data_IF_882903539744
#
_entry.id   IF_882903539744
#
_cell.length_a   1.000
_cell.length_b   1.000
_cell.length_c   1.000
_cell.angle_alpha   90.00
_cell.angle_beta   90.00
_cell.angle_gamma   90.00
#
_symmetry.space_group_name_H-M   'P 1'
#
loop_
_entity.id
_entity.type
_entity.pdbx_description
1 polymer ?
#
# COMPACT_ATOMS: atom_id res chain seq x y z
N UNK A 1 -27.75 62.77 5.36
CA UNK A 1 -27.54 62.01 5.87
C UNK A 1 -25.90 61.96 4.74
N UNK A 2 -24.94 62.63 4.25
CA UNK A 2 -23.69 62.48 5.24
C UNK A 2 -23.03 60.90 4.80
N UNK A 3 -21.94 60.92 4.19
CA UNK A 3 -20.79 61.43 3.65
C UNK A 3 -20.06 60.75 3.23
N UNK A 4 -19.35 61.22 1.87
CA UNK A 4 -17.98 61.86 1.78
C UNK A 4 -16.76 60.41 1.61
N UNK A 5 -15.70 60.68 0.71
CA UNK A 5 -14.80 60.27 0.36
C UNK A 5 -13.18 60.46 1.20
N UNK A 6 -12.01 59.68 0.98
CA UNK A 6 -10.82 59.98 1.05
C UNK A 6 -9.69 58.65 1.06
N UNK A 7 -9.02 58.73 0.39
CA UNK A 7 -7.94 58.96 -0.04
C UNK A 7 -6.40 59.28 0.86
N UNK A 8 -5.71 58.72 1.10
CA UNK A 8 -4.21 58.75 1.65
C UNK A 8 -3.99 59.75 2.92
N UNK A 9 -2.90 59.51 3.82
CA UNK A 9 -1.59 60.14 3.90
C UNK A 9 -0.56 59.40 4.67
N UNK A 10 0.50 59.94 4.08
CA UNK A 10 1.88 59.04 5.00
C UNK A 10 2.24 59.76 6.31
N UNK A 11 2.34 59.05 7.23
CA UNK A 11 3.92 59.15 7.97
C UNK A 11 4.88 58.84 8.16
N UNK A 12 6.10 59.25 8.30
CA UNK A 12 7.44 58.61 7.62
C UNK A 12 8.01 58.20 9.11
N UNK A 13 8.95 57.49 9.07
CA UNK A 13 10.20 57.11 9.62
C UNK A 13 10.75 57.17 11.18
N UNK A 14 11.36 56.79 11.72
CA UNK A 14 12.68 56.11 11.22
C UNK A 14 13.76 54.83 10.52
N UNK A 15 14.14 54.56 9.96
CA UNK A 15 15.53 53.49 9.34
C UNK A 15 16.30 53.00 10.39
N UNK A 16 15.90 51.86 10.50
CA UNK A 16 17.49 50.41 10.81
C UNK A 16 17.80 50.25 9.65
N UNK A 17 19.02 50.22 9.56
CA UNK A 17 20.25 49.31 8.79
C UNK A 17 20.08 48.11 8.57
N UNK A 18 19.77 47.40 7.56
CA UNK A 18 19.66 46.15 7.40
C UNK A 18 21.21 45.20 7.81
N UNK A 19 21.63 44.60 8.40
CA UNK A 19 22.54 43.61 9.18
C UNK A 19 22.63 42.93 8.13
N UNK A 20 23.18 42.91 7.14
CA UNK A 20 23.68 41.78 6.46
C UNK A 20 24.14 40.33 6.85
N UNK A 21 23.49 39.39 6.86
CA UNK A 21 22.96 37.84 6.88
C UNK A 21 23.62 37.89 5.56
N UNK A 22 24.75 36.75 5.95
CA UNK A 22 25.20 36.11 4.83
C UNK A 22 24.05 35.40 3.98
N UNK A 23 23.83 35.33 2.81
CA UNK A 23 22.43 34.43 1.80
C UNK A 23 23.51 33.21 1.97
N UNK A 24 22.62 32.19 2.80
CA UNK A 24 23.29 30.85 2.81
C UNK A 24 22.97 30.35 1.22
N UNK A 25 24.19 29.83 1.16
CA UNK A 25 24.34 28.95 -0.02
C UNK A 25 22.80 28.38 -1.50
N UNK A 26 22.64 28.42 -2.46
CA UNK A 26 21.09 27.15 -2.61
C UNK A 26 21.57 25.63 -2.24
N UNK A 27 20.16 25.53 -2.03
CA UNK A 27 20.47 23.98 -1.71
C UNK A 27 21.58 23.10 -3.16
N UNK A 28 22.29 22.80 -2.83
CA UNK A 28 22.99 21.74 -3.75
C UNK A 28 22.25 20.48 -4.10
N UNK A 29 21.89 20.28 -4.94
CA UNK A 29 21.05 19.23 -5.19
C UNK A 29 21.65 17.88 -4.76
N UNK A 30 20.59 17.59 -3.95
CA UNK A 30 20.75 16.00 -3.06
C UNK A 30 21.02 14.98 -4.40
N UNK A 31 22.34 14.63 -4.90
CA UNK A 31 22.48 13.49 -5.58
C UNK A 31 21.75 12.50 -5.27
N UNK A 32 20.55 11.78 -5.47
CA UNK A 32 19.71 10.53 -4.80
C UNK A 32 21.22 9.63 -5.01
N UNK A 33 21.38 9.25 -3.90
CA UNK A 33 22.49 7.71 -3.76
C UNK A 33 21.70 6.93 -3.78
N UNK A 34 21.68 7.05 -5.47
CA UNK A 34 21.52 5.94 -6.25
C UNK A 34 21.66 4.44 -5.69
N UNK A 35 20.78 3.69 -5.01
CA UNK A 35 21.35 2.29 -3.66
C UNK A 35 21.46 1.59 -5.41
N UNK A 36 22.65 0.60 -5.24
CA UNK A 36 22.78 0.44 -6.64
C UNK A 36 21.73 -0.69 -6.58
N UNK A 37 21.23 -0.77 -8.29
CA UNK A 37 19.79 -1.47 -8.20
C UNK A 37 20.55 -2.87 -8.72
N UNK A 38 20.16 -4.01 -8.24
CA UNK A 38 20.98 -5.14 -8.85
C UNK A 38 19.95 -5.45 -9.91
N UNK A 39 20.53 -4.95 -11.44
CA UNK A 39 19.62 -5.17 -12.23
C UNK A 39 19.90 -6.35 -12.43
N UNK A 40 18.02 -6.68 -12.59
CA UNK A 40 17.42 -8.28 -12.81
C UNK A 40 16.98 -8.70 -11.16
N UNK A 41 16.91 -8.45 -10.44
CA UNK A 41 15.61 -8.42 -9.30
C UNK A 41 14.93 -8.94 -9.40
N UNK A 42 14.24 -10.11 -8.80
CA UNK A 42 12.84 -10.64 -8.84
C UNK A 42 12.19 -9.91 -7.56
N UNK A 43 11.32 -9.25 -8.47
CA UNK A 43 10.28 -8.19 -7.91
C UNK A 43 10.89 -7.23 -7.38
N UNK A 44 11.89 -6.95 -7.77
CA UNK A 44 12.62 -5.77 -8.47
C UNK A 44 12.98 -4.92 -8.87
N UNK A 45 13.99 -3.76 -9.07
CA UNK A 45 14.58 -3.57 -10.71
C UNK A 45 14.68 -4.78 -11.13
N UNK A 46 14.61 -4.10 -12.70
CA UNK A 46 14.15 -2.89 -13.55
C UNK A 46 12.61 -3.28 -13.30
N UNK A 47 11.84 -1.84 -13.58
CA UNK A 47 10.21 -2.21 -13.18
C UNK A 47 10.35 -1.18 -14.77
N UNK A 48 8.57 -1.61 -14.73
CA UNK A 48 8.01 -1.27 -16.04
C UNK A 48 8.31 -0.02 -16.48
N UNK A 49 8.89 0.06 -17.61
CA UNK A 49 9.00 1.36 -18.44
C UNK A 49 9.99 2.53 -17.56
N UNK A 50 10.63 1.75 -16.26
CA UNK A 50 11.65 2.50 -15.59
C UNK A 50 10.44 2.85 -14.26
N UNK A 51 9.51 2.75 -14.58
CA UNK A 51 8.63 3.54 -13.20
C UNK A 51 8.35 2.32 -12.72
N UNK A 52 8.32 2.16 -11.02
CA UNK A 52 8.49 1.57 -9.64
C UNK A 52 6.74 1.75 -9.88
N UNK A 53 6.09 2.27 -10.05
CA UNK A 53 4.40 2.75 -9.83
C UNK A 53 3.71 1.39 -10.85
N UNK A 54 4.12 1.16 -11.38
CA UNK A 54 4.06 0.14 -12.84
C UNK A 54 4.77 -1.42 -12.91
N UNK A 55 5.27 -1.85 -11.01
CA UNK A 55 5.66 -2.75 -10.69
C UNK A 55 6.85 -3.61 -11.56
N UNK A 56 7.51 -4.30 -11.11
CA UNK A 56 8.83 -5.12 -11.45
C UNK A 56 8.73 -6.16 -12.75
N UNK A 57 9.49 -5.68 -13.21
CA UNK A 57 9.69 -6.72 -15.07
C UNK A 57 9.47 -8.56 -14.37
N UNK A 58 10.49 -8.60 -13.27
CA UNK A 58 10.27 -10.01 -13.24
C UNK A 58 9.32 -10.39 -11.65
N UNK A 59 8.87 -11.45 -11.92
CA UNK A 59 8.15 -12.54 -11.11
C UNK A 59 8.42 -13.58 -11.21
N UNK A 60 8.76 -13.99 -9.62
CA UNK A 60 8.58 -15.35 -9.54
C UNK A 60 8.09 -16.06 -10.06
N UNK A 61 8.62 -17.74 -11.10
CA UNK A 61 7.95 -18.35 -11.64
C UNK A 61 7.49 -20.15 -11.06
N UNK A 62 8.26 -19.82 -9.92
CA UNK A 62 8.72 -21.42 -9.34
C UNK A 62 8.67 -20.78 -7.76
N UNK A 63 8.30 -22.10 -7.37
CA UNK A 63 7.85 -22.19 -5.21
C UNK A 63 6.92 -21.35 -4.79
N UNK A 64 6.41 -21.41 -3.93
CA UNK A 64 5.09 -21.02 -3.37
C UNK A 64 5.00 -19.28 -4.02
N UNK A 65 5.81 -18.19 -3.77
CA UNK A 65 5.41 -17.52 -4.26
C UNK A 65 5.39 -17.30 -5.72
N UNK A 66 5.66 -17.89 -6.61
CA UNK A 66 5.33 -18.30 -7.67
C UNK A 66 4.14 -18.67 -8.51
N UNK A 67 3.74 -19.60 -7.46
CA UNK A 67 1.83 -20.32 -7.15
C UNK A 67 0.94 -18.93 -6.94
N UNK A 68 1.68 -18.14 -6.24
CA UNK A 68 0.52 -17.43 -5.62
C UNK A 68 0.42 -15.60 -7.04
N UNK A 69 1.49 -15.61 -7.59
CA UNK A 69 1.20 -14.60 -8.95
C UNK A 69 1.42 -15.38 -10.06
N UNK A 70 1.02 -16.79 -9.91
CA UNK A 70 0.59 -17.41 -11.21
C UNK A 70 -1.01 -16.73 -12.07
N UNK A 71 -0.58 -16.98 -13.45
CA UNK A 71 -1.73 -16.01 -14.21
C UNK A 71 -1.98 -14.51 -13.45
N UNK A 72 -1.19 -14.10 -13.19
CA UNK A 72 -1.19 -12.58 -12.78
C UNK A 72 -0.97 -12.11 -14.84
N UNK A 73 -1.51 -11.41 -14.85
CA UNK A 73 -1.41 -10.30 -15.87
C UNK A 73 -0.74 -9.10 -15.86
N UNK A 74 0.39 -8.20 -15.76
CA UNK A 74 0.67 -7.03 -15.12
C UNK A 74 -0.61 -6.42 -15.94
N UNK A 75 -0.57 -4.89 -15.39
CA UNK A 75 -1.98 -4.21 -16.01
C UNK A 75 -3.19 -4.76 -16.55
N UNK A 76 -2.65 -6.06 -16.56
CA UNK A 76 -4.12 -6.81 -17.45
C UNK A 76 -3.77 -6.81 -18.96
N UNK A 77 -2.86 -6.44 -19.57
CA UNK A 77 -2.12 -6.60 -21.33
C UNK A 77 -2.40 -5.31 -21.41
N UNK A 78 -2.87 -4.04 -20.53
CA UNK A 78 -3.19 -2.68 -21.49
C UNK A 78 -1.45 -2.08 -21.01
N UNK A 79 -1.25 -1.17 -22.12
CA UNK A 79 0.17 -0.36 -22.40
C UNK A 79 0.28 0.65 -21.02
N UNK A 80 1.38 -0.06 -20.71
CA UNK A 80 1.58 1.80 -18.99
C UNK A 80 0.86 3.06 -19.01
N UNK A 81 0.61 3.40 -20.14
CA UNK A 81 -0.04 4.89 -20.45
C UNK A 81 -1.27 4.84 -20.14
N UNK A 82 -1.80 3.45 -20.62
CA UNK A 82 -3.69 3.55 -20.74
C UNK A 82 -3.81 2.93 -19.15
N UNK A 83 -3.23 2.15 -18.89
CA UNK A 83 -3.04 1.59 -17.17
C UNK A 83 -3.40 3.04 -16.43
N UNK A 84 -2.22 4.10 -16.07
CA UNK A 84 -2.19 5.17 -15.48
C UNK A 84 -2.96 6.30 -15.68
N UNK A 85 -3.28 5.97 -16.82
CA UNK A 85 -4.84 6.97 -17.39
C UNK A 85 -5.96 6.91 -16.41
N UNK A 86 -6.10 5.23 -16.59
CA UNK A 86 -7.29 4.54 -15.54
C UNK A 86 -7.12 4.44 -14.25
N UNK A 87 -5.57 4.32 -13.90
CA UNK A 87 -6.06 4.24 -12.10
C UNK A 87 -4.62 5.11 -11.62
N UNK A 88 -4.58 5.57 -12.73
CA UNK A 88 -3.43 6.35 -11.09
C UNK A 88 -4.05 7.93 -11.32
N UNK A 89 -3.92 8.26 -9.95
CA UNK A 89 -4.48 10.02 -9.64
C UNK A 89 -2.95 11.30 -9.18
N UNK A 90 -3.02 11.42 -10.34
CA UNK A 90 -2.05 12.34 -10.57
C UNK A 90 -1.89 13.71 -9.50
N UNK A 91 -2.93 14.09 -8.70
CA UNK A 91 -3.40 15.20 -7.38
C UNK A 91 -3.14 14.41 -6.34
N UNK A 92 -2.94 13.11 -5.75
CA UNK A 92 -2.65 12.86 -4.52
C UNK A 92 -0.97 11.83 -4.68
N UNK A 93 -0.80 11.65 -5.76
CA UNK A 93 0.05 10.74 -6.29
C UNK A 93 0.22 9.29 -6.06
N UNK A 94 -0.93 8.63 -6.36
CA UNK A 94 -1.33 7.56 -6.12
C UNK A 94 -2.13 7.06 -6.83
N UNK A 95 -2.29 5.21 -6.45
CA UNK A 95 -3.46 5.11 -7.59
C UNK A 95 -5.08 5.23 -6.75
N UNK A 96 -5.73 5.91 -7.96
CA UNK A 96 -7.15 5.38 -8.12
C UNK A 96 -7.93 4.10 -6.68
N UNK A 97 -7.81 3.86 -5.75
CA UNK A 97 -8.58 2.81 -4.96
C UNK A 97 -10.16 2.68 -5.21
N UNK A 98 -10.42 0.99 -5.60
CA UNK A 98 -11.82 0.90 -5.48
C UNK A 98 -12.78 1.68 -4.29
N UNK A 99 -13.78 2.24 -4.24
CA UNK A 99 -14.55 2.69 -3.10
C UNK A 99 -15.13 1.72 -1.92
N UNK A 100 -15.48 2.20 -0.85
CA UNK A 100 -15.99 0.78 0.17
C UNK A 100 -14.92 0.02 0.34
N UNK A 101 -13.21 0.46 0.72
CA UNK A 101 -12.45 -0.31 1.37
C UNK A 101 -12.10 -1.56 0.19
N UNK A 102 -12.37 -1.47 -0.77
CA UNK A 102 -12.37 -2.31 -2.51
C UNK A 102 -13.15 -3.45 -2.43
N UNK A 103 -14.17 -3.96 -0.92
CA UNK A 103 -15.41 -4.81 -1.17
C UNK A 103 -15.70 -4.52 -2.15
N UNK A 104 -16.36 -6.16 -2.85
CA UNK A 104 -17.46 -5.93 -3.89
C UNK A 104 -18.72 -5.82 -3.34
N UNK A 105 -19.78 -5.24 -4.39
CA UNK A 105 -20.87 -5.04 -4.82
C UNK A 105 -21.61 -6.17 -5.15
N UNK A 106 -23.13 -6.78 -4.59
CA UNK A 106 -23.62 -7.79 -5.35
C UNK A 106 -23.83 -7.53 -6.78
N UNK A 107 -23.49 -8.58 -7.88
CA UNK A 107 -23.27 -8.55 -9.34
C UNK A 107 -22.88 -7.44 -9.72
N UNK A 108 -21.76 -7.23 -9.00
CA UNK A 108 -20.85 -5.98 -9.64
C UNK A 108 -21.12 -4.77 -10.23
N UNK A 109 -22.66 -4.16 -9.92
CA UNK A 109 -23.25 -3.41 -9.82
C UNK A 109 -22.97 -2.03 -9.23
N UNK A 110 -23.00 -0.99 -9.48
CA UNK A 110 -22.77 0.41 -8.66
C UNK A 110 -24.16 0.56 -7.66
N UNK A 111 -25.40 0.23 -8.37
CA UNK A 111 -26.22 0.37 -7.14
C UNK A 111 -26.41 -1.25 -6.05
N UNK A 112 -25.39 -2.30 -6.48
CA UNK A 112 -25.72 -3.35 -6.16
C UNK A 112 -25.20 -3.11 -4.26
N UNK A 113 -25.45 -3.71 -3.57
CA UNK A 113 -25.28 -4.55 -1.81
C UNK A 113 -24.43 -4.73 -1.96
N UNK A 114 -23.87 -4.05 -0.97
CA UNK A 114 -22.20 -3.77 -0.69
C UNK A 114 -22.02 -5.46 -0.09
N UNK A 115 -21.18 -5.96 -0.01
CA UNK A 115 -20.84 -7.24 0.06
C UNK A 115 -19.80 -7.54 1.50
N UNK A 116 -20.00 -6.64 2.01
CA UNK A 116 -19.03 -6.35 3.58
C UNK A 116 -19.87 -6.97 4.98
N UNK A 117 -18.90 -7.96 5.83
CA UNK A 117 -20.02 -8.22 7.25
C UNK A 117 -18.79 -8.24 7.93
N UNK A 118 -18.90 -8.57 9.26
CA UNK A 118 -18.16 -8.79 10.58
C UNK A 118 -17.81 -10.02 10.57
N UNK A 119 -16.66 -10.67 10.44
CA UNK A 119 -16.47 -11.57 11.37
C UNK A 119 -15.29 -11.53 12.53
N UNK A 120 -14.94 -13.18 13.56
CA UNK A 120 -13.89 -12.88 13.82
C UNK A 120 -12.45 -13.68 12.84
N UNK A 121 -11.22 -13.06 13.42
CA UNK A 121 -9.88 -13.31 12.97
C UNK A 121 -9.61 -14.93 14.34
N UNK A 122 -10.01 -15.94 13.94
CA UNK A 122 -9.72 -17.03 15.27
C UNK A 122 -8.01 -17.01 15.25
N UNK A 123 -7.79 -17.28 16.62
CA UNK A 123 -6.66 -18.08 16.90
C UNK A 123 -6.19 -18.92 15.84
N UNK A 124 -4.96 -19.28 15.13
CA UNK A 124 -4.37 -19.85 14.59
C UNK A 124 -4.28 -19.76 13.44
N UNK A 125 -5.20 -18.64 12.68
CA UNK A 125 -5.64 -18.48 10.89
C UNK A 125 -4.64 -18.12 10.64
N UNK A 126 -4.40 -18.36 9.56
CA UNK A 126 -2.84 -17.51 8.42
C UNK A 126 -3.00 -16.64 7.45
N UNK A 127 -2.45 -15.29 7.68
CA UNK A 127 -3.24 -15.08 7.05
C UNK A 127 -1.82 -14.54 6.13
N UNK A 128 -2.05 -13.56 4.96
CA UNK A 128 -0.81 -13.03 4.12
C UNK A 128 -1.10 -12.04 3.68
N UNK A 129 -0.30 -11.05 3.15
CA UNK A 129 -0.11 -9.67 2.67
C UNK A 129 0.95 -9.05 1.81
N UNK A 130 0.65 -8.68 0.15
CA UNK A 130 1.64 -7.92 -0.70
C UNK A 130 1.67 -6.56 0.34
N UNK A 131 2.98 -6.30 0.80
CA UNK A 131 2.73 -4.70 0.96
C UNK A 131 3.48 -4.52 2.80
N UNK A 132 3.67 -3.21 3.24
CA UNK A 132 4.55 -3.52 4.23
C UNK A 132 3.58 -3.15 5.26
N UNK A 133 4.41 -2.97 6.49
CA UNK A 133 3.75 -3.31 7.73
C UNK A 133 2.41 -1.82 8.17
N UNK A 134 2.68 -0.97 7.48
CA UNK A 134 1.78 -0.08 7.49
C UNK A 134 0.06 0.21 7.57
N UNK A 135 0.27 -1.02 6.69
CA UNK A 135 -1.37 -1.54 5.96
C UNK A 135 -2.10 -2.19 6.77
N UNK A 136 -3.57 -2.31 6.82
CA UNK A 136 -4.80 -2.68 7.49
C UNK A 136 -5.39 -4.09 6.88
N UNK A 137 -5.11 -4.52 5.50
CA UNK A 137 -5.66 -5.32 5.10
C UNK A 137 -4.85 -6.67 4.52
N UNK A 138 -5.43 -7.56 4.79
CA UNK A 138 -5.04 -8.96 4.81
C UNK A 138 -6.36 -10.00 3.71
N UNK A 139 -5.86 -10.92 3.18
CA UNK A 139 -5.94 -12.09 2.87
C UNK A 139 -6.01 -13.42 3.33
N UNK A 140 -6.75 -14.46 2.93
CA UNK A 140 -6.28 -15.97 3.65
C UNK A 140 -5.01 -16.32 3.05
N UNK A 141 -3.95 -16.63 3.93
CA UNK A 141 -2.76 -17.37 3.40
C UNK A 141 -2.86 -18.35 2.01
N UNK A 142 -2.29 -18.08 0.98
CA UNK A 142 -2.87 -18.63 -0.39
C UNK A 142 -3.44 -18.01 -1.54
N UNK A 143 -3.98 -16.96 -1.20
CA UNK A 143 -5.05 -16.43 -2.03
C UNK A 143 -4.21 -15.82 -3.59
N UNK A 144 -3.93 -16.11 -4.50
CA UNK A 144 -3.96 -15.65 -5.36
C UNK A 144 -3.80 -13.98 -6.08
N UNK A 145 -2.83 -13.63 -6.35
CA UNK A 145 -2.50 -12.20 -6.40
C UNK A 145 -3.49 -11.18 -7.30
N UNK A 146 -3.96 -12.04 -8.20
CA UNK A 146 -4.37 -11.70 -9.15
C UNK A 146 -6.10 -11.29 -8.79
N UNK A 147 -6.53 -12.31 -7.60
CA UNK A 147 -7.79 -12.36 -6.60
C UNK A 147 -7.74 -11.38 -5.70
N UNK A 148 -6.69 -10.14 -5.17
CA UNK A 148 -6.28 -9.63 -4.17
C UNK A 148 -6.70 -8.27 -5.34
N UNK A 149 -6.68 -8.32 -6.63
CA UNK A 149 -6.73 -6.68 -6.80
C UNK A 149 -5.96 -5.56 -6.65
N UNK A 150 -4.38 -5.92 -6.31
CA UNK A 150 -3.47 -5.07 -5.99
C UNK A 150 -2.99 -4.39 -6.88
N UNK A 151 -2.74 -3.06 -7.01
CA UNK A 151 -1.67 -2.40 -8.02
C UNK A 151 -0.20 -3.14 -8.13
N UNK A 152 0.35 -3.44 -9.15
CA UNK A 152 1.63 -3.65 -9.73
C UNK A 152 2.51 -3.05 -8.44
N UNK A 153 2.92 -2.30 -8.08
CA UNK A 153 3.94 -1.68 -7.04
C UNK A 153 3.75 -2.29 -5.58
N UNK A 154 2.60 -3.16 -5.28
CA UNK A 154 2.15 -4.29 -4.14
C UNK A 154 3.60 -5.45 -4.55
N UNK A 155 3.94 -5.85 -5.67
CA UNK A 155 5.27 -6.49 -5.82
C UNK A 155 6.51 -5.87 -5.97
N UNK A 156 6.36 -4.86 -5.17
CA UNK A 156 7.88 -4.16 -5.35
C UNK A 156 8.52 -4.72 -4.21
N UNK A 157 9.83 -5.54 -4.02
CA UNK A 157 10.65 -5.60 -2.75
C UNK A 157 10.76 -4.35 -1.98
N UNK A 158 10.39 -4.27 -0.67
CA UNK A 158 11.06 -2.89 -0.01
C UNK A 158 12.59 -2.76 0.08
N UNK A 159 13.34 -2.01 -0.23
CA UNK A 159 14.57 -2.03 -0.33
C UNK A 159 15.10 -1.88 1.38
N UNK A 160 14.11 -1.37 2.09
CA UNK A 160 14.62 -1.69 3.16
C UNK A 160 14.37 -2.48 4.32
N UNK A 161 13.40 -3.95 3.69
CA UNK A 161 12.84 -4.99 4.18
C UNK A 161 13.13 -5.99 2.78
N UNK A 162 14.81 -6.14 2.17
CA UNK A 162 14.97 -7.11 1.36
C UNK A 162 14.81 -8.52 1.55
N UNK A 163 14.72 -8.99 3.11
CA UNK A 163 14.44 -10.54 3.63
C UNK A 163 12.71 -10.60 3.05
N UNK A 164 12.09 -9.94 2.85
CA UNK A 164 10.49 -10.25 2.18
C UNK A 164 10.01 -9.56 0.59
N UNK A 165 10.81 -10.75 -0.32
CA UNK A 165 10.74 -10.43 -1.60
C UNK A 165 9.28 -10.41 -2.09
N UNK A 166 9.33 -9.22 -3.03
CA UNK A 166 7.82 -9.03 -3.50
C UNK A 166 6.79 -8.28 -2.35
N UNK A 167 7.60 -7.77 -1.39
CA UNK A 167 6.65 -7.70 -0.19
C UNK A 167 6.12 -8.31 0.40
N UNK A 168 6.34 -9.40 0.73
CA UNK A 168 5.11 -10.81 0.62
C UNK A 168 5.36 -10.65 2.06
N UNK A 169 4.29 -10.87 3.14
CA UNK A 169 4.33 -11.36 4.29
C UNK A 169 3.08 -12.39 4.80
N UNK A 170 3.84 -13.24 6.05
CA UNK A 170 2.58 -14.00 6.21
C UNK A 170 2.28 -14.16 7.96
N UNK A 171 1.26 -14.19 8.56
CA UNK A 171 1.05 -13.91 9.53
C UNK A 171 0.28 -15.10 10.11
N UNK A 172 0.32 -15.41 11.54
CA UNK A 172 -0.48 -16.19 12.35
C UNK A 172 -1.40 -15.43 13.30
N UNK A 173 -2.69 -15.47 13.71
CA UNK A 173 -3.52 -15.00 14.64
C UNK A 173 -2.99 -15.69 16.27
N UNK A 174 -2.60 -14.63 17.27
CA UNK A 174 -2.25 -15.30 18.54
C UNK A 174 -3.65 -14.58 19.67
N UNK A 175 -4.03 -13.56 18.95
CA UNK A 175 -5.31 -13.02 19.59
C UNK A 175 -6.57 -12.68 18.83
N UNK A 176 -7.82 -13.65 19.62
CA UNK A 176 -9.07 -13.10 18.34
C UNK A 176 -9.49 -11.64 18.43
N UNK A 177 -9.86 -11.85 17.41
CA UNK A 177 -10.19 -10.08 17.08
C UNK A 177 -11.17 -9.89 15.91
N UNK A 178 -12.11 -8.75 16.05
CA UNK A 178 -13.02 -8.75 14.61
C UNK A 178 -12.51 -8.24 14.29
N UNK A 179 -13.12 -8.10 13.08
CA UNK A 179 -12.67 -7.62 10.92
C UNK A 179 -13.98 -7.17 10.16
N UNK A 180 -13.67 -6.25 9.36
CA UNK A 180 -14.76 -6.27 8.24
C UNK A 180 -13.82 -7.70 7.38
N UNK A 181 -15.07 -8.47 6.66
CA UNK A 181 -14.63 -9.33 5.73
C UNK A 181 -15.60 -9.33 4.29
N UNK A 182 -15.28 -9.66 3.42
CA UNK A 182 -15.64 -9.54 2.31
C UNK A 182 -14.83 -10.16 0.28
N UNK A 183 -15.63 -10.37 -0.38
CA UNK A 183 -14.81 -10.33 -1.92
C UNK A 183 -14.50 -9.07 -2.20
N UNK A 184 -13.18 -9.60 -2.14
CA UNK A 184 -12.42 -7.75 -3.47
C UNK A 184 -12.66 -7.71 -4.42
N UNK A 185 -13.39 -6.73 -4.77
CA UNK A 185 -13.60 -5.63 -5.84
C UNK A 185 -13.17 -6.11 -7.26
N UNK A 186 -13.12 -6.23 -8.53
CA UNK A 186 -12.44 -6.16 -9.50
C UNK A 186 -11.43 -4.70 -9.53
N UNK A 187 -10.43 -4.73 -9.50
CA UNK A 187 -9.43 -3.00 -9.84
C UNK A 187 -8.49 -3.49 -10.37
N UNK A 188 -7.62 -2.48 -10.93
CA UNK A 188 -6.21 -2.67 -11.92
C UNK A 188 -5.90 -3.64 -13.07
N UNK A 189 -6.95 -3.84 -13.51
CA UNK A 189 -7.48 -4.89 -14.14
C UNK A 189 -6.96 -6.28 -13.91
N UNK A 190 -7.70 -6.88 -12.74
CA UNK A 190 -7.75 -8.06 -12.18
C UNK A 190 -8.96 -8.16 -11.77
N UNK A 191 -9.08 -9.49 -12.00
CA UNK A 191 -10.74 -10.02 -11.50
C UNK A 191 -10.85 -9.53 -10.09
N UNK A 192 -10.13 -9.83 -9.34
CA UNK A 192 -10.49 -9.77 -7.79
C UNK A 192 -11.25 -10.81 -7.00
N UNK A 193 -12.20 -11.06 -6.50
CA UNK A 193 -12.67 -11.99 -6.26
C UNK A 193 -12.47 -13.27 -5.32
N UNK A 194 -11.47 -12.90 -4.43
CA UNK A 194 -10.06 -13.10 -3.42
C UNK A 194 -11.06 -13.00 -2.27
N UNK A 195 -10.89 -13.24 -0.45
CA UNK A 195 -11.14 -12.89 0.35
C UNK A 195 -10.57 -11.90 0.84
N UNK A 196 -10.65 -10.33 1.20
CA UNK A 196 -10.02 -9.57 2.05
C UNK A 196 -10.60 -9.44 3.71
N UNK A 197 -9.82 -8.79 4.42
CA UNK A 197 -10.06 -8.94 6.02
C UNK A 197 -9.59 -7.49 6.10
N UNK A 198 -10.59 -5.91 6.87
CA UNK A 198 -10.15 -5.28 6.93
C UNK A 198 -9.79 -4.82 8.53
N UNK A 199 -9.11 -4.53 8.80
CA UNK A 199 -9.12 -4.04 9.72
C UNK A 199 -9.06 -2.50 10.52
N UNK A 200 -9.96 -2.08 11.39
CA UNK A 200 -10.13 -1.04 12.23
C UNK A 200 -10.60 -0.93 13.40
N UNK A 201 -10.10 0.16 14.49
CA UNK A 201 -9.62 0.00 15.46
C UNK A 201 -11.32 0.08 16.36
N UNK A 202 -12.11 0.37 16.40
CA UNK A 202 -13.45 0.01 16.43
C UNK A 202 -13.49 -1.34 17.15
N UNK A 203 -13.03 -2.26 16.44
CA UNK A 203 -13.14 -3.47 16.90
C UNK A 203 -12.17 -4.71 17.84
N UNK A 204 -10.84 -3.63 17.85
CA UNK A 204 -9.68 -4.13 18.78
C UNK A 204 -10.06 -3.01 20.14
N UNK A 205 -10.17 -3.97 21.44
CA UNK A 205 -10.68 -2.72 22.43
C UNK A 205 -9.24 -1.96 23.13
N UNK A 206 -8.56 -2.82 22.96
CA UNK A 206 -7.09 -2.42 23.22
C UNK A 206 -6.55 -1.05 22.37
N UNK A 207 -7.11 -0.87 21.25
CA UNK A 207 -7.05 -0.22 20.30
C UNK A 207 -7.72 1.34 20.42
N UNK A 208 -7.44 2.70 20.08
CA UNK A 208 -8.32 3.52 20.24
C UNK A 208 -9.53 3.59 19.75
N UNK A 209 -10.90 3.39 20.29
CA UNK A 209 -12.22 3.59 19.53
C UNK A 209 -12.80 4.60 18.52
N UNK A 210 -12.05 4.22 17.07
CA UNK A 210 -12.43 4.67 15.62
C UNK A 210 -12.79 4.20 14.95
N UNK A 211 -13.38 4.65 13.80
CA UNK A 211 -13.30 3.89 12.31
C UNK A 211 -12.04 3.90 11.64
N UNK A 212 -10.85 4.27 12.71
CA UNK A 212 -9.50 4.31 11.62
C UNK A 212 -8.77 2.84 11.55
N UNK A 213 -8.09 2.79 10.46
CA UNK A 213 -7.27 1.59 10.27
C UNK A 213 -6.50 1.05 11.41
N UNK A 214 -6.12 -0.08 11.83
CA UNK A 214 -5.14 -0.45 12.87
C UNK A 214 -3.66 -1.17 11.67
N UNK A 215 -2.73 -0.46 11.86
CA UNK A 215 -1.59 -1.08 10.49
C UNK A 215 -1.43 -2.23 11.77
N UNK A 216 -0.65 -3.54 10.62
CA UNK A 216 -0.13 -4.55 10.88
C UNK A 216 0.90 -4.52 11.80
N UNK A 217 2.13 -3.59 12.01
CA UNK A 217 2.94 -2.99 12.64
C UNK A 217 2.16 -2.70 14.45
N UNK A 218 1.42 -2.38 14.13
CA UNK A 218 0.40 -2.21 15.72
C UNK A 218 -0.15 -3.21 16.46
N UNK A 219 -0.55 -4.30 15.54
CA UNK A 219 -1.03 -5.93 15.44
C UNK A 219 0.39 -6.59 15.78
N UNK A 220 0.83 -6.69 15.58
CA UNK A 220 2.81 -7.43 15.81
C UNK A 220 3.03 -7.18 17.27
N UNK A 221 3.25 -5.58 16.98
CA UNK A 221 3.70 -5.06 18.87
C UNK A 221 2.94 -5.36 20.10
N UNK A 222 1.71 -5.62 19.91
CA UNK A 222 0.39 -5.81 20.65
C UNK A 222 0.30 -7.35 20.59
N UNK A 223 1.16 -8.16 19.80
CA UNK A 223 0.69 -9.40 20.55
C UNK A 223 -0.93 -9.96 19.38
N UNK A 224 -1.23 -9.36 18.94
CA UNK A 224 -2.61 -10.11 18.00
C UNK A 224 -1.93 -11.06 17.05
N UNK A 225 -0.96 -10.54 15.95
CA UNK A 225 0.18 -11.41 14.84
C UNK A 225 1.73 -11.89 15.70
N UNK A 226 1.74 -13.26 14.91
CA UNK A 226 3.36 -12.96 14.76
C UNK A 226 3.43 -13.36 13.33
N UNK A 227 4.83 -12.62 13.26
CA UNK A 227 4.99 -13.01 11.58
C UNK A 227 5.66 -14.26 11.43
N UNK A 228 5.55 -15.14 10.60
CA UNK A 228 5.95 -16.66 9.68
C UNK A 228 6.73 -16.26 8.92
N UNK A 229 8.15 -16.80 8.29
CA UNK A 229 8.62 -17.79 7.45
C UNK A 229 7.90 -18.10 6.58
N UNK A 230 7.51 -17.47 5.19
CA UNK A 230 7.03 -18.22 3.94
C UNK A 230 7.73 -19.57 3.69
N UNK A 231 7.01 -20.24 3.41
CA UNK A 231 7.43 -21.95 3.02
C UNK A 231 8.60 -21.60 2.46
N UNK A 232 8.78 -20.83 1.25
CA UNK A 232 9.86 -20.96 0.37
C UNK A 232 11.30 -20.53 0.89
N UNK A 233 10.89 -19.80 1.86
CA UNK A 233 12.22 -19.58 2.98
C UNK A 233 12.65 -19.94 3.96
N UNK A 234 11.78 -21.41 4.39
CA UNK A 234 12.06 -22.34 5.13
C UNK A 234 13.16 -23.42 4.87
N UNK A 235 13.00 -23.59 3.57
CA UNK A 235 14.31 -24.74 2.79
C UNK A 235 15.77 -23.71 2.45
N UNK A 236 15.69 -22.31 2.56
CA UNK A 236 17.01 -22.01 2.69
C UNK A 236 17.65 -21.52 3.81
N UNK A 237 17.08 -21.85 4.83
CA UNK A 237 17.54 -21.65 6.17
C UNK A 237 17.67 -22.81 7.08
N UNK A 238 17.28 -24.25 6.32
CA UNK A 238 18.09 -25.23 6.73
C UNK A 238 19.47 -25.73 5.71
N UNK A 239 19.36 -25.05 4.86
CA UNK A 239 20.82 -25.27 4.00
C UNK A 239 22.34 -24.32 4.26
N UNK A 240 21.78 -23.62 5.49
CA UNK A 240 23.34 -22.14 5.84
C UNK A 240 23.56 -22.77 7.31
#
# INVERSE_FOLDING_TARGET
MGGTAAYAENAVQPKSSPTLRPSAPPPKKMAHNRIPQNIGQICGAPYVTGDPDLGPVRLPRSGYLGALVRGYVPMGGLKPQHFLSRYWNYGVNDYRYPPNSGFALSGNYPNGRLLSKTTFLQIGMKLDRFGGYGGAFFAPMGDAFAKRALPPRNLNTNPQDPAHPCNYHVFRVLKSFRVDVGPVSPAFQQPGGGTQYHVLSKYIPEAPQSNEEVPVSWLLQNGYLQELTPPDQRTSMRRS
#
